data_IF_486075099401
#
_entry.id   IF_486075099401
#
_cell.length_a   1.000
_cell.length_b   1.000
_cell.length_c   1.000
_cell.angle_alpha   90.00
_cell.angle_beta   90.00
_cell.angle_gamma   90.00
#
_symmetry.space_group_name_H-M   'P 1'
#
loop_
_entity.id
_entity.type
_entity.pdbx_description
1 polymer ?
#
# COMPACT_ATOMS: atom_id res chain seq x y z
N UNK A 1 7.50 -18.85 -9.89
CA UNK A 1 8.14 -19.37 -8.88
C UNK A 1 6.94 -19.93 -8.07
N UNK A 2 6.83 -21.36 -6.97
CA UNK A 2 5.60 -21.80 -6.22
C UNK A 2 5.15 -20.58 -5.50
N UNK A 3 5.92 -19.98 -5.09
CA UNK A 3 5.72 -18.84 -4.33
C UNK A 3 5.22 -17.12 -4.62
N UNK A 4 5.81 -16.93 -6.23
CA UNK A 4 4.96 -15.90 -6.92
C UNK A 4 3.33 -16.46 -7.58
N UNK A 5 2.97 -17.55 -7.82
CA UNK A 5 1.69 -18.16 -7.51
C UNK A 5 0.97 -18.02 -6.50
N UNK A 6 1.55 -18.12 -5.34
CA UNK A 6 0.67 -17.78 -4.04
C UNK A 6 0.44 -16.88 -3.31
N UNK A 7 1.41 -16.01 -4.03
CA UNK A 7 1.16 -14.51 -3.94
C UNK A 7 -0.19 -13.81 -4.99
N UNK A 8 -0.03 -14.48 -6.17
CA UNK A 8 -0.86 -14.01 -7.23
C UNK A 8 -2.36 -14.25 -7.03
N UNK A 9 -2.57 -15.73 -6.37
CA UNK A 9 -3.88 -16.37 -5.91
C UNK A 9 -4.92 -15.26 -4.79
N UNK A 10 -3.58 -14.80 -4.36
CA UNK A 10 -4.00 -14.07 -2.73
C UNK A 10 -4.07 -12.27 -2.89
N UNK A 11 -3.48 -11.68 -3.09
CA UNK A 11 -3.52 -10.19 -3.90
C UNK A 11 -4.20 -9.85 -5.15
N UNK A 12 -4.84 -8.87 -4.50
CA UNK A 12 -5.28 -8.20 -5.51
C UNK A 12 -4.01 -7.28 -6.54
N UNK A 13 -4.14 -7.40 -8.00
CA UNK A 13 -3.18 -6.80 -8.60
C UNK A 13 -3.93 -5.20 -8.89
N UNK A 14 -4.67 -4.68 -8.66
CA UNK A 14 -5.40 -3.45 -8.75
C UNK A 14 -5.42 -2.49 -8.08
N UNK A 15 -4.80 -3.34 -6.97
CA UNK A 15 -4.40 -2.33 -5.41
C UNK A 15 -3.37 -1.48 -6.13
N UNK A 16 -3.55 0.30 -5.53
CA UNK A 16 -2.55 1.15 -5.83
C UNK A 16 -2.31 1.94 -4.56
N UNK A 17 -1.86 2.30 -4.36
CA UNK A 17 -0.83 2.98 -3.21
C UNK A 17 -2.01 4.71 -3.53
N UNK A 18 -2.92 5.23 -2.55
CA UNK A 18 -3.35 5.94 -2.90
C UNK A 18 -2.83 6.96 -1.29
N UNK A 19 -3.15 8.81 -1.61
CA UNK A 19 -2.58 9.89 -0.96
C UNK A 19 -4.14 10.35 -0.64
N UNK A 20 -5.17 9.67 -1.30
CA UNK A 20 -6.65 10.38 -0.29
C UNK A 20 -6.78 9.49 0.22
N UNK A 21 -7.60 9.93 1.58
CA UNK A 21 -7.21 8.96 2.88
C UNK A 21 -7.96 7.86 2.91
N UNK A 22 -9.80 8.39 2.25
CA UNK A 22 -10.93 7.46 1.75
C UNK A 22 -10.18 6.47 0.84
N UNK A 23 -9.66 6.82 -0.01
CA UNK A 23 -9.33 5.86 -0.77
C UNK A 23 -8.01 5.23 -0.25
N UNK A 24 -7.31 5.59 0.18
CA UNK A 24 -6.24 4.75 1.00
C UNK A 24 -6.95 3.50 1.38
N UNK A 25 -7.84 4.25 2.07
CA UNK A 25 -8.88 2.91 3.13
C UNK A 25 -9.46 2.16 2.33
N UNK A 26 -10.06 2.51 1.42
CA UNK A 26 -10.41 1.88 0.32
C UNK A 26 -10.28 0.50 -0.22
N UNK A 27 -8.50 1.17 -1.13
CA UNK A 27 -7.77 0.37 -1.68
C UNK A 27 -6.97 -0.87 -0.12
N UNK A 28 -7.03 -0.17 0.81
CA UNK A 28 -6.28 -1.47 1.98
C UNK A 28 -7.33 -2.35 2.32
N UNK A 29 -8.74 -2.06 2.10
CA UNK A 29 -9.71 -3.00 2.44
C UNK A 29 -10.18 -4.04 1.25
N UNK A 30 -9.60 -3.68 0.09
CA UNK A 30 -9.67 -4.44 -1.01
C UNK A 30 -8.42 -4.88 -1.42
N UNK A 31 -7.09 -5.19 -0.49
CA UNK A 31 -6.18 -5.38 -1.10
C UNK A 31 -5.72 -6.80 -1.87
N UNK A 32 -7.01 -7.67 -0.83
CA UNK A 32 -6.70 -9.41 -1.24
C UNK A 32 -7.74 -9.50 -2.02
N UNK A 33 -7.76 -10.47 -3.19
CA UNK A 33 -9.10 -11.21 -4.04
C UNK A 33 -10.29 -11.50 -3.00
N UNK A 34 -11.22 -11.31 -4.06
CA UNK A 34 -12.33 -11.82 -3.48
C UNK A 34 -12.14 -13.60 -3.39
N UNK A 35 -13.34 -13.98 -2.11
CA UNK A 35 -13.24 -15.16 -1.62
C UNK A 35 -11.84 -15.74 -1.24
N UNK A 36 -10.91 -15.05 -0.82
CA UNK A 36 -9.77 -16.13 -0.20
C UNK A 36 -10.20 -15.73 1.35
N UNK A 37 -11.21 -14.76 1.94
CA UNK A 37 -11.95 -15.12 3.59
C UNK A 37 -13.28 -14.57 2.94
N UNK A 38 -14.29 -15.60 4.02
CA UNK A 38 -15.60 -15.30 4.04
C UNK A 38 -16.02 -13.87 5.07
N UNK A 39 -15.23 -13.94 5.37
CA UNK A 39 -15.54 -12.72 6.81
C UNK A 39 -15.19 -11.47 6.38
N UNK A 40 -14.25 -11.81 5.70
CA UNK A 40 -13.50 -10.33 5.14
C UNK A 40 -14.42 -9.48 3.98
N UNK A 41 -15.13 -11.05 3.28
CA UNK A 41 -16.19 -10.11 1.95
C UNK A 41 -17.13 -9.71 2.82
N UNK A 42 -17.84 -10.38 3.52
CA UNK A 42 -18.93 -9.71 4.88
C UNK A 42 -18.48 -8.45 5.29
N UNK A 43 -17.12 -8.21 5.82
CA UNK A 43 -16.75 -6.82 6.61
C UNK A 43 -16.80 -5.59 5.28
N UNK A 44 -16.33 -6.45 3.94
CA UNK A 44 -15.84 -5.60 2.79
C UNK A 44 -17.39 -4.58 2.31
N UNK A 45 -18.59 -5.60 2.53
CA UNK A 45 -20.07 -5.65 1.89
C UNK A 45 -20.52 -4.15 2.86
N UNK A 46 -20.21 -4.49 4.13
CA UNK A 46 -21.10 -3.58 5.11
C UNK A 46 -20.06 -2.00 5.16
N UNK A 47 -18.61 -2.73 5.02
CA UNK A 47 -17.91 -0.79 4.43
C UNK A 47 -18.28 -0.56 3.27
N UNK A 48 -18.98 -1.07 2.13
CA UNK A 48 -19.24 -0.19 0.82
C UNK A 48 -20.71 0.21 1.48
N UNK A 49 -21.46 -0.80 1.93
CA UNK A 49 -23.52 -0.65 1.88
C UNK A 49 -23.16 0.58 3.24
N UNK A 50 -22.53 0.90 4.07
CA UNK A 50 -22.33 2.41 5.24
C UNK A 50 -21.75 3.65 4.63
N UNK A 51 -20.57 2.94 3.53
CA UNK A 51 -20.03 4.30 2.81
C UNK A 51 -21.15 4.67 1.60
N UNK A 52 -22.14 4.04 0.86
CA UNK A 52 -23.42 4.47 0.36
C UNK A 52 -24.25 5.16 0.99
N UNK A 53 -24.47 4.68 2.08
CA UNK A 53 -25.52 5.07 3.03
C UNK A 53 -24.86 6.98 3.68
N UNK A 54 -23.35 6.55 3.97
CA UNK A 54 -22.95 8.14 3.83
C UNK A 54 -23.20 9.58 3.19
N UNK A 55 -23.01 9.17 1.94
CA UNK A 55 -23.69 9.59 0.56
C UNK A 55 -24.71 9.79 0.35
N UNK A 56 -25.63 8.80 0.56
CA UNK A 56 -27.28 8.79 0.45
C UNK A 56 -27.61 9.99 1.40
N UNK A 57 -27.30 9.45 2.50
CA UNK A 57 -27.53 10.97 3.43
C UNK A 57 -27.25 12.18 3.27
N UNK A 58 -25.45 12.64 2.95
CA UNK A 58 -25.36 13.58 2.02
C UNK A 58 -26.43 14.08 1.01
N UNK A 59 -26.49 13.56 0.14
CA UNK A 59 -28.00 14.21 -1.09
C UNK A 59 -29.16 14.28 -0.27
N UNK A 60 -29.67 13.51 0.32
CA UNK A 60 -30.61 13.53 1.06
C UNK A 60 -30.67 15.14 1.79
N UNK A 61 -29.75 15.42 2.45
CA UNK A 61 -29.48 16.83 3.18
C UNK A 61 -29.29 17.91 2.17
N UNK A 62 -28.98 18.05 1.02
CA UNK A 62 -28.72 18.76 0.05
C UNK A 62 -29.93 19.06 -0.33
N UNK A 63 -31.12 18.07 -0.92
CA UNK A 63 -32.20 18.74 -0.57
C UNK A 63 -33.28 19.04 0.18
N UNK A 64 -33.20 18.20 1.31
CA UNK A 64 -34.23 18.81 2.58
C UNK A 64 -33.48 20.14 3.01
N UNK A 65 -32.44 20.16 3.20
CA UNK A 65 -31.71 22.01 3.95
C UNK A 65 -31.72 23.12 2.84
N UNK A 66 -32.01 22.71 1.35
CA UNK A 66 -31.54 23.61 0.16
C UNK A 66 -29.98 23.49 0.25
N UNK A 67 -29.41 22.63 0.75
CA UNK A 67 -27.86 23.24 1.00
C UNK A 67 -27.14 22.48 -0.43
N UNK A 68 -27.21 23.32 -1.88
CA UNK A 68 -26.48 22.64 -3.26
C UNK A 68 -25.26 22.43 -3.04
N UNK A 69 -23.99 23.02 -2.25
CA UNK A 69 -22.83 23.40 -1.97
C UNK A 69 -22.40 22.12 -1.11
N UNK A 70 -23.35 21.69 -0.30
CA UNK A 70 -22.79 20.68 0.42
C UNK A 70 -21.92 19.48 0.24
N UNK A 71 -20.41 19.87 0.71
CA UNK A 71 -19.83 18.58 0.00
C UNK A 71 -18.94 17.87 1.71
N UNK A 72 -19.31 16.37 1.09
CA UNK A 72 -18.49 15.56 2.30
C UNK A 72 -16.94 14.93 2.16
N UNK A 73 -16.32 15.44 3.23
CA UNK A 73 -14.79 15.11 3.47
C UNK A 73 -14.62 14.38 4.29
N UNK A 74 -13.60 13.47 4.00
CA UNK A 74 -13.03 12.57 5.15
C UNK A 74 -11.94 12.89 5.49
N UNK A 75 -11.55 12.52 6.92
CA UNK A 75 -10.10 12.67 8.01
C UNK A 75 -9.85 10.90 8.14
N UNK A 76 -9.00 10.98 8.85
CA UNK A 76 -8.79 9.86 9.28
C UNK A 76 -9.54 9.90 10.77
N UNK A 77 -9.39 11.29 11.33
CA UNK A 77 -9.08 11.48 12.90
C UNK A 77 -11.01 11.27 13.04
N UNK A 78 -11.63 12.08 12.12
CA UNK A 78 -13.34 12.35 12.45
C UNK A 78 -14.01 11.72 11.76
N UNK A 79 -13.53 10.89 9.83
CA UNK A 79 -14.40 9.88 9.41
C UNK A 79 -14.97 11.38 8.75
N UNK A 80 -16.10 11.36 8.12
CA UNK A 80 -16.75 11.61 7.27
C UNK A 80 -17.43 13.01 7.92
N UNK A 81 -17.46 14.08 7.47
CA UNK A 81 -18.50 15.49 7.87
C UNK A 81 -18.98 16.00 6.20
N UNK A 82 -20.01 16.94 7.29
CA UNK A 82 -20.32 18.02 6.22
C UNK A 82 -19.72 19.10 6.14
N UNK A 83 -19.71 19.70 4.97
CA UNK A 83 -18.90 21.46 4.59
C UNK A 83 -19.62 21.90 3.99
N UNK A 84 -19.87 23.11 4.50
CA UNK A 84 -20.44 23.80 3.27
C UNK A 84 -19.60 25.93 3.52
N UNK A 85 -19.45 26.12 2.19
CA UNK A 85 -18.94 27.78 2.53
C UNK A 85 -20.04 28.57 3.19
N UNK A 86 -18.96 29.59 4.05
CA UNK A 86 -20.40 29.98 4.97
C UNK A 86 -21.08 31.34 4.70
N UNK A 87 -20.81 31.84 3.11
CA UNK A 87 -21.43 32.65 2.64
C UNK A 87 -22.79 32.19 2.31
N UNK A 88 -23.37 30.57 2.17
CA UNK A 88 -24.49 30.25 1.72
C UNK A 88 -25.55 30.04 2.98
N UNK A 89 -24.91 30.26 4.46
CA UNK A 89 -25.38 30.18 5.89
C UNK A 89 -26.27 31.91 5.94
N UNK A 90 -27.22 31.96 5.57
CA UNK A 90 -28.03 32.97 5.91
C UNK A 90 -29.35 32.45 6.93
N UNK A 91 -28.55 32.59 8.19
CA UNK A 91 -29.00 32.51 9.45
C UNK A 91 -28.64 31.30 10.35
N UNK A 92 -29.47 30.56 11.14
CA UNK A 92 -28.96 29.48 11.70
C UNK A 92 -28.90 28.25 11.34
N UNK A 93 -28.05 27.64 11.17
CA UNK A 93 -27.93 25.88 10.65
C UNK A 93 -29.46 24.94 11.23
N UNK A 94 -30.12 24.34 10.83
CA UNK A 94 -31.13 23.36 11.38
C UNK A 94 -30.34 22.72 12.89
N UNK A 95 -31.40 22.29 13.66
CA UNK A 95 -31.12 21.81 15.34
C UNK A 95 -30.49 20.80 15.00
N UNK A 96 -30.89 19.55 13.79
CA UNK A 96 -30.67 18.69 13.57
C UNK A 96 -28.90 18.56 13.29
N UNK A 97 -28.33 20.09 13.23
CA UNK A 97 -26.67 19.45 12.26
C UNK A 97 -26.28 19.27 14.34
N UNK A 98 -25.29 19.10 14.67
CA UNK A 98 -24.15 18.90 15.75
C UNK A 98 -22.85 19.60 15.29
N UNK A 99 -22.14 19.50 16.41
CA UNK A 99 -20.27 20.01 16.03
C UNK A 99 -19.98 20.66 14.97
N UNK A 100 -20.86 22.34 14.90
CA UNK A 100 -21.08 23.13 14.15
C UNK A 100 -19.93 24.09 14.12
N UNK A 101 -18.83 24.15 13.47
CA UNK A 101 -17.60 24.44 13.54
C UNK A 101 -17.12 25.54 12.30
N UNK A 102 -16.71 26.82 12.26
CA UNK A 102 -16.37 27.49 11.68
C UNK A 102 -14.80 27.00 11.26
N UNK A 103 -14.38 26.95 10.00
CA UNK A 103 -13.27 26.71 9.90
C UNK A 103 -12.49 27.26 8.63
N UNK A 104 -12.09 28.33 8.36
CA UNK A 104 -11.50 29.69 7.60
C UNK A 104 -12.83 29.80 6.68
N UNK A 105 -13.00 29.85 5.46
CA UNK A 105 -14.28 30.17 4.90
C UNK A 105 -15.44 29.26 4.78
N UNK A 106 -15.22 28.16 5.79
CA UNK A 106 -16.16 27.04 5.63
C UNK A 106 -16.85 26.78 6.83
N UNK A 107 -17.92 25.97 6.96
CA UNK A 107 -18.19 25.55 8.51
C UNK A 107 -18.43 24.29 8.18
N UNK A 108 -17.60 23.85 8.81
CA UNK A 108 -18.01 21.93 9.45
C UNK A 108 -19.20 21.75 9.96
N UNK A 109 -19.64 20.65 9.90
CA UNK A 109 -20.38 20.04 10.81
C UNK A 109 -20.82 18.75 10.97
N UNK A 110 -21.87 18.06 11.87
CA UNK A 110 -22.20 16.72 11.82
C UNK A 110 -23.32 16.58 11.84
N UNK A 111 -24.40 14.98 11.76
CA UNK A 111 -25.24 15.12 12.74
C UNK A 111 -25.15 13.88 13.62
N UNK A 112 -26.03 13.33 14.20
CA UNK A 112 -26.20 11.82 14.45
C UNK A 112 -26.51 10.99 13.71
N UNK A 113 -27.35 10.76 12.70
CA UNK A 113 -27.07 9.72 11.78
C UNK A 113 -25.77 9.59 11.06
N UNK A 114 -25.33 10.93 11.17
CA UNK A 114 -23.73 10.71 10.13
C UNK A 114 -22.42 10.12 11.48
N UNK A 115 -22.48 10.68 11.98
CA UNK A 115 -22.05 10.10 13.56
C UNK A 115 -21.84 8.42 13.24
N UNK A 116 -23.69 7.89 13.51
CA UNK A 116 -23.98 6.25 13.75
C UNK A 116 -23.08 5.56 12.39
N UNK A 117 -23.24 6.23 11.65
CA UNK A 117 -22.85 5.82 9.96
C UNK A 117 -20.89 5.62 10.00
N UNK A 118 -20.45 6.80 10.61
CA UNK A 118 -19.29 6.70 10.39
C UNK A 118 -18.50 5.87 11.60
N UNK A 119 -19.23 5.72 12.60
CA UNK A 119 -19.04 4.51 13.75
C UNK A 119 -19.01 2.88 12.94
N UNK A 120 -20.04 2.61 12.22
CA UNK A 120 -20.14 1.56 11.55
C UNK A 120 -19.01 1.23 10.25
N UNK A 121 -18.92 2.22 9.60
CA UNK A 121 -17.84 2.24 8.57
C UNK A 121 -16.64 1.82 8.98
N UNK A 122 -15.98 2.56 9.52
CA UNK A 122 -14.81 2.73 10.53
C UNK A 122 -14.72 1.40 11.47
N UNK A 123 -15.56 0.46 11.83
CA UNK A 123 -15.62 -0.70 12.51
C UNK A 123 -15.66 -1.58 11.25
N UNK A 124 -16.49 -1.68 10.30
CA UNK A 124 -15.87 -2.42 8.92
C UNK A 124 -15.01 -2.01 8.61
N UNK A 125 -14.24 -0.92 8.14
CA UNK A 125 -12.84 -1.01 7.68
C UNK A 125 -11.78 -1.58 8.81
N UNK A 126 -12.17 -1.58 10.18
CA UNK A 126 -11.39 -1.92 10.85
C UNK A 126 -11.72 -3.68 10.81
N UNK A 127 -12.23 -4.43 10.98
CA UNK A 127 -12.40 -5.68 10.56
C UNK A 127 -12.05 -5.87 9.43
N UNK A 128 -11.83 -5.03 8.30
CA UNK A 128 -11.04 -5.36 7.00
C UNK A 128 -9.30 -5.60 7.11
N UNK A 129 -9.14 -4.61 8.17
CA UNK A 129 -8.10 -4.67 8.26
C UNK A 129 -7.62 -6.69 9.33
N UNK A 130 -8.06 -5.99 10.04
CA UNK A 130 -7.83 -7.78 10.80
C UNK A 130 -8.14 -8.75 9.95
N UNK A 131 -9.07 -9.22 9.49
CA UNK A 131 -9.16 -10.50 8.34
C UNK A 131 -7.77 -10.06 7.12
N UNK A 132 -7.43 -9.01 6.89
CA UNK A 132 -6.30 -9.49 5.84
C UNK A 132 -4.90 -9.40 6.22
N UNK A 133 -4.83 -9.19 7.96
CA UNK A 133 -3.59 -9.07 7.97
C UNK A 133 -3.18 -10.66 8.39
N UNK A 134 -4.84 -11.78 8.94
CA UNK A 134 -4.39 -12.81 9.17
C UNK A 134 -4.35 -13.91 7.83
N UNK A 135 -4.80 -13.19 6.51
CA UNK A 135 -4.77 -13.79 5.16
C UNK A 135 -3.08 -13.51 5.41
N UNK A 136 -2.86 -12.40 5.19
CA UNK A 136 -1.30 -12.34 5.13
C UNK A 136 -0.22 -12.97 5.94
N UNK A 137 -0.35 -13.10 6.94
CA UNK A 137 0.33 -13.90 7.92
C UNK A 137 -0.02 -15.40 7.34
N UNK A 138 -0.78 -15.94 6.83
CA UNK A 138 -0.86 -17.30 6.26
C UNK A 138 -0.06 -17.51 5.09
N UNK A 139 -0.50 -16.54 4.32
CA UNK A 139 0.34 -16.24 2.82
C UNK A 139 1.74 -16.21 3.16
N UNK A 140 2.79 -15.47 3.96
CA UNK A 140 3.41 -15.32 4.79
C UNK A 140 4.43 -16.49 5.19
N UNK A 141 3.64 -17.28 6.10
CA UNK A 141 3.86 -18.34 6.33
C UNK A 141 4.26 -19.51 4.96
N UNK A 142 3.26 -19.34 4.50
CA UNK A 142 3.44 -20.71 3.33
C UNK A 142 4.34 -20.43 2.33
N UNK A 143 5.15 -19.03 2.36
CA UNK A 143 5.86 -18.65 1.06
C UNK A 143 7.51 -18.65 2.18
N UNK A 144 7.63 -18.64 3.64
CA UNK A 144 8.28 -18.83 4.24
C UNK A 144 9.00 -20.58 4.02
N UNK A 145 7.89 -21.46 3.93
CA UNK A 145 8.64 -22.60 3.44
C UNK A 145 9.48 -22.94 2.40
N UNK A 146 9.78 -21.73 1.06
CA UNK A 146 10.12 -21.44 0.01
C UNK A 146 11.77 -20.97 0.31
N UNK A 147 11.78 -19.88 1.65
CA UNK A 147 13.01 -19.74 2.08
C UNK A 147 14.34 -20.12 1.69
N UNK A 148 14.51 -21.51 1.86
CA UNK A 148 15.74 -22.09 1.65
C UNK A 148 16.14 -22.11 0.27
N UNK A 149 15.23 -22.42 -0.61
CA UNK A 149 14.65 -22.50 -2.29
C UNK A 149 15.33 -20.96 -2.74
N UNK A 150 14.61 -20.08 -2.04
CA UNK A 150 14.53 -18.90 -2.53
C UNK A 150 16.43 -18.05 -2.20
N UNK A 151 16.92 -18.44 -0.98
CA UNK A 151 18.43 -18.08 -0.75
C UNK A 151 19.16 -19.00 -1.44
N UNK A 152 19.17 -20.03 -1.77
CA UNK A 152 20.29 -20.68 -2.86
C UNK A 152 20.02 -20.33 -4.07
N UNK A 153 18.90 -20.00 -4.81
CA UNK A 153 18.54 -18.92 -6.24
C UNK A 153 19.53 -18.26 -5.83
N UNK A 154 19.69 -17.21 -5.11
CA UNK A 154 19.84 -15.57 -4.49
C UNK A 154 21.51 -16.43 -5.39
N UNK A 155 21.73 -16.62 -4.03
CA UNK A 155 23.24 -17.15 -4.01
C UNK A 155 24.18 -17.80 -5.47
N UNK A 156 23.53 -18.62 -5.87
CA UNK A 156 23.60 -18.78 -7.21
C UNK A 156 23.70 -17.91 -8.56
N UNK A 157 22.83 -17.33 -8.39
CA UNK A 157 22.53 -15.28 -8.96
C UNK A 157 23.53 -14.37 -9.01
N UNK A 158 24.20 -14.64 -7.33
CA UNK A 158 24.99 -13.69 -7.02
C UNK A 158 26.23 -13.62 -7.09
N UNK A 159 26.69 -15.41 -7.61
CA UNK A 159 28.11 -15.90 -7.90
C UNK A 159 28.16 -15.92 -9.26
N UNK A 160 27.29 -16.29 -10.13
CA UNK A 160 26.95 -15.94 -11.59
C UNK A 160 27.34 -14.22 -11.86
N UNK A 161 26.46 -13.29 -11.32
CA UNK A 161 26.51 -12.21 -11.47
C UNK A 161 28.65 -11.76 -11.14
N UNK A 162 29.19 -12.44 -10.59
CA UNK A 162 30.42 -11.69 -10.20
C UNK A 162 31.19 -12.28 -11.45
N UNK A 163 30.83 -14.26 -11.19
CA UNK A 163 31.68 -14.23 -12.32
C UNK A 163 31.80 -13.74 -13.77
N UNK A 164 30.44 -13.91 -14.31
CA UNK A 164 30.32 -13.33 -15.97
C UNK A 164 30.56 -12.16 -16.00
N UNK A 165 29.29 -10.88 -15.19
CA UNK A 165 29.18 -10.10 -15.33
C UNK A 165 30.25 -8.59 -14.91
N UNK A 166 31.00 -9.10 -14.16
CA UNK A 166 31.83 -8.60 -13.66
C UNK A 166 33.36 -9.06 -14.08
N UNK A 167 33.78 -10.40 -13.38
CA UNK A 167 35.10 -10.90 -13.79
C UNK A 167 35.06 -10.60 -15.44
N UNK A 168 34.85 -11.73 -15.83
CA UNK A 168 34.21 -12.15 -17.32
C UNK A 168 34.71 -10.78 -18.15
N UNK A 169 33.31 -10.16 -17.96
CA UNK A 169 32.97 -8.75 -18.09
C UNK A 169 34.18 -7.93 -18.90
N UNK A 170 35.00 -7.42 -17.50
CA UNK A 170 35.95 -6.65 -17.22
C UNK A 170 37.41 -7.39 -18.04
N UNK A 171 38.03 -8.29 -17.79
CA UNK A 171 38.33 -8.88 -19.00
C UNK A 171 38.46 -8.73 -20.26
N UNK A 172 36.80 -8.80 -20.61
CA UNK A 172 36.94 -8.97 -21.99
C UNK A 172 36.64 -7.54 -22.78
N UNK A 173 36.27 -6.30 -22.35
CA UNK A 173 36.30 -5.61 -22.38
C UNK A 173 37.40 -4.11 -22.35
N UNK A 174 38.30 -5.08 -21.91
CA UNK A 174 39.59 -4.26 -21.79
C UNK A 174 40.24 -4.71 -22.94
N UNK A 175 41.43 -4.13 -23.34
CA UNK A 175 42.71 -4.89 -24.17
C UNK A 175 42.93 -5.84 -23.77
N UNK A 176 43.52 -6.84 -25.00
CA UNK A 176 44.29 -7.96 -24.74
C UNK A 176 45.47 -7.78 -23.81
N UNK A 177 45.67 -8.76 -22.93
CA UNK A 177 46.52 -9.11 -22.12
C UNK A 177 46.67 -7.69 -20.71
N UNK A 178 45.71 -7.32 -20.55
CA UNK A 178 45.63 -6.44 -19.45
C UNK A 178 45.16 -7.76 -17.96
N UNK A 179 44.62 -8.69 -18.39
CA UNK A 179 44.26 -9.10 -17.19
C UNK A 179 44.32 -10.77 -17.14
N UNK A 180 45.51 -11.84 -16.40
CA UNK A 180 45.65 -13.13 -16.62
C UNK A 180 45.23 -13.63 -15.37
N UNK A 181 45.13 -15.03 -15.26
CA UNK A 181 44.61 -15.91 -14.08
C UNK A 181 45.76 -15.77 -13.36
N UNK A 182 45.94 -15.77 -12.09
CA UNK A 182 47.28 -15.94 -11.22
C UNK A 182 47.31 -17.69 -11.14
N UNK A 183 48.66 -18.14 -11.32
CA UNK A 183 49.02 -19.34 -10.48
C UNK A 183 49.29 -19.12 -9.54
N UNK A 184 48.42 -20.54 -8.30
CA UNK A 184 48.60 -20.09 -6.77
C UNK A 184 49.63 -21.38 -6.39
N UNK A 185 50.52 -20.99 -5.48
CA UNK A 185 51.80 -21.76 -5.07
C UNK A 185 52.04 -21.59 -3.00
N UNK A 186 51.69 -23.25 -2.80
CA UNK A 186 51.67 -22.94 -1.32
C UNK A 186 53.24 -22.20 -0.60
N UNK A 187 54.37 -22.59 -1.40
CA UNK A 187 55.50 -22.47 -0.47
C UNK A 187 55.96 -21.34 -1.20
N UNK A 188 55.60 -20.41 -2.26
CA UNK A 188 56.04 -19.03 -2.71
C UNK A 188 57.68 -19.53 -3.70
N UNK A 189 58.04 -18.37 -4.40
CA UNK A 189 57.69 -17.34 -4.38
C UNK A 189 56.71 -16.32 -4.75
N UNK A 190 56.24 -15.44 -4.22
CA UNK A 190 55.42 -14.36 -5.03
C UNK A 190 56.28 -13.68 -6.26
N UNK A 191 56.44 -14.06 -7.37
CA UNK A 191 56.32 -13.11 -8.64
C UNK A 191 55.41 -12.62 -9.62
N UNK A 192 55.03 -11.25 -9.88
CA UNK A 192 54.04 -10.50 -10.68
C UNK A 192 55.06 -10.10 -11.88
N UNK A 193 54.71 -10.38 -13.06
CA UNK A 193 55.43 -9.76 -14.17
C UNK A 193 54.67 -8.63 -15.09
N UNK A 194 55.04 -8.00 -15.42
CA UNK A 194 54.54 -6.82 -15.96
C UNK A 194 53.17 -5.91 -15.28
N UNK A 195 53.37 -6.04 -13.89
CA UNK A 195 52.30 -5.61 -12.45
C UNK A 195 52.07 -4.60 -12.75
N UNK A 196 50.19 -3.80 -13.32
CA UNK A 196 49.83 -2.29 -13.35
C UNK A 196 48.68 -2.43 -12.05
N UNK A 197 48.58 -1.05 -11.82
CA UNK A 197 47.80 -0.68 -10.64
C UNK A 197 46.05 -0.58 -11.61
N UNK A 198 45.38 -1.32 -10.79
CA UNK A 198 44.32 -1.83 -11.24
C UNK A 198 43.00 -0.34 -11.64
N UNK A 199 43.40 0.48 -10.78
CA UNK A 199 42.85 2.02 -10.74
C UNK A 199 43.49 3.27 -11.41
N UNK A 200 44.41 3.16 -11.62
CA UNK A 200 45.25 4.25 -11.89
C UNK A 200 45.79 4.24 -13.53
N UNK A 201 45.43 2.95 -14.11
CA UNK A 201 45.85 2.48 -15.63
C UNK A 201 44.60 3.09 -16.61
#
# INVERSE_FOLDING_TARGET
LPSEKKIGEVIDDDVLHARVPFVARTQQCFALKAGIDGFLDIARRTFCDTSEAIHNLASKYREEFNLPNLKLPFNNRQGFFFRIPQKEVQGKLPSKFTQVVKHGKNIHFSSLELASLNVRNKSAAGECYIRTETCLEALMDAIREDVSALTLLAEVLCLLDMIVNSFAHTISTKPVDRYSRPELTDSGPLAIDAGRHPILE
#
